data_IF_513278052463
#
_entry.id   IF_513278052463
#
_cell.length_a   1.000
_cell.length_b   1.000
_cell.length_c   1.000
_cell.angle_alpha   90.00
_cell.angle_beta   90.00
_cell.angle_gamma   90.00
#
_symmetry.space_group_name_H-M   'P 1'
#
loop_
_entity.id
_entity.type
_entity.pdbx_description
1 polymer ?
#
# COMPACT_ATOMS: atom_id res chain seq x y z
N UNK A 1 -32.22 21.01 17.63
CA UNK A 1 -31.15 22.44 18.07
C UNK A 1 -30.08 21.66 17.31
N UNK A 2 -30.12 22.56 15.93
CA UNK A 2 -28.55 21.60 15.33
C UNK A 2 -26.77 22.09 15.30
N UNK A 3 -26.25 21.08 14.83
CA UNK A 3 -24.86 21.73 15.15
C UNK A 3 -24.34 21.61 14.27
N UNK A 4 -24.17 23.13 13.40
CA UNK A 4 -23.33 23.14 12.43
C UNK A 4 -21.86 23.12 12.49
N UNK A 5 -21.13 22.99 11.53
CA UNK A 5 -19.43 22.89 11.67
C UNK A 5 -18.85 21.97 11.51
N UNK A 6 -19.11 21.74 10.07
CA UNK A 6 -17.89 20.84 9.27
C UNK A 6 -17.51 21.07 8.30
N UNK A 7 -17.65 22.39 7.50
CA UNK A 7 -17.62 23.09 6.04
C UNK A 7 -16.28 24.05 6.02
N UNK A 8 -14.82 23.24 6.05
CA UNK A 8 -13.40 23.75 5.45
C UNK A 8 -12.72 22.81 5.27
N UNK A 9 -13.22 22.47 3.62
CA UNK A 9 -11.78 21.94 3.14
C UNK A 9 -12.48 21.09 1.47
N UNK A 10 -13.59 21.78 0.98
CA UNK A 10 -13.87 21.72 -0.42
C UNK A 10 -14.10 22.80 -0.77
N UNK A 11 -12.89 23.57 -1.67
CA UNK A 11 -12.51 24.18 -2.80
C UNK A 11 -11.35 23.99 -3.28
N UNK A 12 -11.29 23.25 -4.64
CA UNK A 12 -10.91 23.60 -5.53
C UNK A 12 -10.71 22.82 -6.65
N UNK A 13 -10.64 22.89 -8.12
CA UNK A 13 -11.13 22.17 -9.45
C UNK A 13 -12.69 21.94 -9.91
N UNK A 14 -13.22 23.52 -9.87
CA UNK A 14 -14.37 23.05 -11.64
C UNK A 14 -14.00 24.33 -11.84
N UNK A 15 -13.31 24.36 -12.77
CA UNK A 15 -13.60 25.43 -14.13
C UNK A 15 -12.49 25.29 -15.10
N UNK A 16 -13.42 24.99 -16.69
CA UNK A 16 -12.97 24.91 -18.03
C UNK A 16 -11.88 24.25 -18.63
N UNK A 17 -13.12 23.54 -19.30
CA UNK A 17 -12.08 23.16 -20.44
C UNK A 17 -12.67 24.11 -21.71
N UNK A 18 -11.73 24.64 -22.68
CA UNK A 18 -11.70 25.72 -23.87
C UNK A 18 -10.85 25.81 -24.51
N UNK A 19 -10.82 24.96 -26.01
CA UNK A 19 -10.09 25.59 -26.94
C UNK A 19 -8.86 25.55 -27.72
N UNK A 20 -7.85 25.17 -28.88
CA UNK A 20 -8.67 24.96 -29.85
C UNK A 20 -7.14 24.82 -30.79
N UNK A 21 -7.63 24.07 -31.68
CA UNK A 21 -6.16 23.53 -32.79
C UNK A 21 -5.63 24.88 -33.68
N UNK A 22 -4.09 24.26 -34.03
CA UNK A 22 -3.52 25.26 -34.80
C UNK A 22 -2.61 24.51 -35.21
N UNK A 23 -1.85 23.45 -36.59
CA UNK A 23 -2.09 23.27 -37.94
C UNK A 23 -0.63 24.61 -38.45
N UNK A 24 0.15 24.00 -39.04
CA UNK A 24 1.93 24.76 -39.48
C UNK A 24 2.80 23.30 -39.84
N UNK A 25 2.57 22.92 -41.31
CA UNK A 25 3.20 22.30 -41.80
C UNK A 25 4.88 22.99 -41.98
N UNK A 26 5.85 22.00 -42.44
CA UNK A 26 7.23 22.04 -43.40
C UNK A 26 7.91 22.80 -43.52
N UNK A 27 9.03 23.32 -43.14
CA UNK A 27 10.21 23.32 -44.00
C UNK A 27 11.67 22.39 -43.54
N UNK A 28 12.25 21.67 -44.36
CA UNK A 28 13.19 21.03 -44.78
C UNK A 28 14.73 21.97 -45.20
N UNK A 29 15.17 21.49 -44.56
CA UNK A 29 16.65 21.95 -45.34
C UNK A 29 17.77 20.48 -44.34
N UNK A 30 18.31 20.02 -45.01
CA UNK A 30 19.73 19.27 -44.54
C UNK A 30 20.77 19.66 -44.00
N UNK A 31 21.65 19.41 -43.45
CA UNK A 31 23.20 19.36 -43.50
C UNK A 31 23.37 17.97 -42.47
N UNK A 32 23.70 16.88 -43.01
CA UNK A 32 24.73 15.83 -42.57
C UNK A 32 25.81 16.34 -42.02
N UNK A 33 26.51 16.17 -40.83
CA UNK A 33 28.02 15.79 -40.86
C UNK A 33 28.43 15.19 -39.39
N UNK A 34 29.45 14.04 -39.28
CA UNK A 34 29.94 13.93 -37.90
C UNK A 34 29.06 13.22 -36.79
N UNK A 35 28.99 12.06 -37.05
CA UNK A 35 29.09 10.75 -36.06
C UNK A 35 30.02 11.07 -35.13
N UNK A 36 29.55 11.40 -33.67
CA UNK A 36 31.31 11.80 -32.18
C UNK A 36 30.08 10.58 -31.37
N UNK A 37 30.30 9.16 -32.06
CA UNK A 37 29.80 8.40 -30.64
C UNK A 37 30.81 8.97 -29.27
N UNK A 38 30.30 9.86 -28.52
CA UNK A 38 30.88 9.37 -27.05
C UNK A 38 29.41 8.76 -26.49
N UNK A 39 30.37 7.38 -26.41
CA UNK A 39 29.87 6.30 -25.83
C UNK A 39 28.74 7.49 -24.07
N UNK A 40 28.05 7.50 -24.84
CA UNK A 40 26.86 7.33 -22.99
C UNK A 40 26.92 6.59 -21.58
N UNK A 41 27.96 6.98 -21.04
CA UNK A 41 27.88 6.48 -19.49
C UNK A 41 25.99 6.59 -19.02
N UNK A 42 25.38 5.61 -19.78
CA UNK A 42 24.03 5.06 -19.38
C UNK A 42 24.35 4.90 -17.64
N UNK A 43 24.34 5.42 -16.62
CA UNK A 43 24.60 4.50 -15.65
C UNK A 43 23.23 3.68 -15.40
N UNK A 44 23.54 2.68 -15.76
CA UNK A 44 22.77 1.72 -16.06
C UNK A 44 23.84 0.10 -15.32
N UNK A 45 23.71 0.46 -13.63
CA UNK A 45 24.23 -0.61 -12.84
C UNK A 45 23.12 0.26 -11.65
N UNK A 46 22.10 -1.16 -11.37
CA UNK A 46 21.95 -1.92 -10.33
C UNK A 46 22.02 -1.16 -9.11
N UNK A 47 20.93 -0.51 -8.28
CA UNK A 47 20.30 -0.82 -7.30
C UNK A 47 19.91 -1.48 -7.25
N UNK A 48 19.66 -2.65 -7.68
CA UNK A 48 19.17 -4.14 -6.76
C UNK A 48 20.43 -4.11 -5.48
N UNK A 49 20.15 -2.95 -4.59
CA UNK A 49 20.56 -3.30 -3.05
C UNK A 49 19.42 -3.96 -2.70
N UNK A 50 20.56 -5.02 -2.20
CA UNK A 50 20.37 -6.32 -1.13
C UNK A 50 19.20 -5.45 -0.14
N UNK A 51 17.81 -5.56 -0.65
CA UNK A 51 16.59 -5.16 0.30
C UNK A 51 16.76 -5.22 1.36
N UNK A 52 17.40 -4.57 2.61
CA UNK A 52 17.33 -4.79 3.63
C UNK A 52 16.20 -5.38 4.25
N UNK A 53 16.01 -6.78 4.75
CA UNK A 53 14.49 -7.45 4.95
C UNK A 53 13.67 -6.17 5.78
N UNK A 54 13.01 -5.89 5.65
CA UNK A 54 11.83 -5.31 6.51
C UNK A 54 11.70 -6.07 7.76
N UNK A 55 12.22 -5.95 9.11
CA UNK A 55 11.88 -7.09 10.52
C UNK A 55 10.74 -6.91 10.89
N UNK A 56 9.83 -7.84 10.58
CA UNK A 56 8.87 -7.27 11.67
C UNK A 56 8.62 -8.46 12.79
N UNK A 57 8.68 -8.00 14.17
CA UNK A 57 8.67 -8.77 15.24
C UNK A 57 7.56 -8.33 16.05
N UNK A 58 6.96 -9.50 16.92
CA UNK A 58 5.61 -9.87 18.05
C UNK A 58 6.57 -8.24 19.04
N UNK A 59 5.24 -7.30 19.33
CA UNK A 59 5.32 -6.45 20.28
C UNK A 59 4.34 -7.45 21.31
N UNK A 60 3.46 -5.99 22.26
CA UNK A 60 2.70 -6.37 23.10
C UNK A 60 1.14 -6.84 22.95
N UNK A 61 0.65 -7.76 23.58
CA UNK A 61 -0.37 -8.31 23.52
C UNK A 61 -1.64 -7.58 24.35
N UNK A 62 -2.41 -7.12 23.91
CA UNK A 62 -3.88 -6.41 24.87
C UNK A 62 -4.72 -7.01 24.38
N UNK A 63 -5.67 -7.49 25.87
CA UNK A 63 -7.27 -8.46 25.32
C UNK A 63 -7.95 -7.11 26.01
N UNK A 64 -8.88 -6.76 25.31
CA UNK A 64 -10.02 -6.12 25.57
C UNK A 64 -11.30 -6.40 26.28
N UNK A 65 -10.38 -6.80 27.97
CA UNK A 65 -11.78 -7.55 28.80
C UNK A 65 -11.90 -9.34 28.41
N UNK A 66 -11.35 -9.30 27.73
CA UNK A 66 -11.47 -11.20 27.63
C UNK A 66 -10.17 -12.15 28.11
N UNK A 67 -10.30 -13.23 28.39
CA UNK A 67 -9.28 -14.35 29.41
C UNK A 67 -8.75 -14.98 28.17
N UNK A 68 -8.98 -14.83 26.77
CA UNK A 68 -8.57 -15.84 26.02
C UNK A 68 -6.96 -16.69 25.67
N UNK A 69 -6.74 -17.68 25.69
CA UNK A 69 -4.79 -17.87 25.14
C UNK A 69 -5.16 -17.50 23.76
N UNK A 70 -4.27 -16.69 23.59
CA UNK A 70 -4.21 -16.12 21.80
C UNK A 70 -2.94 -16.49 21.29
N UNK A 71 -1.90 -17.22 22.51
CA UNK A 71 -0.15 -17.28 21.55
C UNK A 71 -0.85 -18.14 20.34
N UNK A 72 -1.17 -19.23 20.47
CA UNK A 72 -1.04 -19.67 18.81
C UNK A 72 -1.87 -18.76 18.02
N UNK A 73 -2.42 -18.03 18.38
CA UNK A 73 -2.99 -16.82 17.31
C UNK A 73 -2.56 -15.98 16.83
N UNK A 74 -1.45 -15.17 17.96
CA UNK A 74 -0.53 -14.45 17.92
C UNK A 74 1.02 -14.99 16.95
N UNK A 75 1.34 -16.42 16.97
CA UNK A 75 2.00 -16.58 16.08
C UNK A 75 1.51 -17.00 14.66
N UNK A 76 0.32 -16.94 14.38
CA UNK A 76 -0.46 -17.06 13.30
C UNK A 76 -0.76 -15.67 12.78
N UNK A 77 -0.96 -15.02 13.52
CA UNK A 77 -1.29 -13.53 12.91
C UNK A 77 0.12 -13.00 12.27
N UNK A 78 1.44 -13.19 13.54
CA UNK A 78 2.31 -12.35 13.03
C UNK A 78 3.18 -12.63 11.71
N UNK A 79 2.67 -14.43 11.29
CA UNK A 79 3.27 -15.18 9.91
C UNK A 79 2.36 -14.49 8.99
N UNK A 80 1.06 -13.98 9.37
CA UNK A 80 0.19 -13.42 8.40
C UNK A 80 0.62 -11.71 8.10
N UNK A 81 1.02 -11.29 8.58
CA UNK A 81 1.38 -9.75 8.92
C UNK A 81 3.23 -9.74 8.02
N UNK A 82 3.95 -10.78 8.48
CA UNK A 82 4.84 -10.73 7.82
C UNK A 82 4.96 -11.44 6.78
N UNK A 83 4.47 -12.45 6.58
CA UNK A 83 4.17 -12.32 4.54
C UNK A 83 3.81 -11.35 3.67
N UNK A 84 2.61 -10.55 4.42
CA UNK A 84 2.37 -9.38 3.71
C UNK A 84 2.88 -8.35 3.22
N UNK A 85 4.04 -7.87 4.87
CA UNK A 85 4.99 -6.75 4.69
C UNK A 85 6.09 -7.24 3.73
N UNK A 86 6.38 -8.60 3.80
CA UNK A 86 7.32 -9.11 2.29
C UNK A 86 6.68 -9.13 0.86
N UNK A 87 5.56 -9.21 0.71
CA UNK A 87 4.84 -9.03 -0.33
C UNK A 87 4.78 -8.00 -1.02
N UNK A 88 4.10 -6.83 0.01
CA UNK A 88 4.49 -5.60 -0.12
C UNK A 88 6.05 -4.90 -0.77
N UNK A 89 6.92 -5.28 0.04
CA UNK A 89 8.37 -5.06 -0.21
C UNK A 89 8.93 -5.44 -1.47
N UNK A 90 8.48 -6.30 -1.71
CA UNK A 90 8.53 -7.45 -2.87
C UNK A 90 7.90 -6.67 -4.15
N UNK A 91 6.68 -6.07 -4.19
CA UNK A 91 5.50 -5.64 -5.15
C UNK A 91 5.08 -7.01 -5.95
N UNK A 92 4.62 -7.72 -4.83
CA UNK A 92 3.79 -9.38 -5.26
C UNK A 92 2.68 -9.42 -4.63
N UNK A 93 1.21 -9.34 -4.79
CA UNK A 93 0.12 -9.62 -4.02
C UNK A 93 -0.50 -10.76 -4.50
N UNK A 94 0.12 -11.82 -5.32
CA UNK A 94 -0.16 -12.67 -6.51
C UNK A 94 -1.12 -14.01 -5.02
N UNK A 95 -0.32 -13.63 -3.75
CA UNK A 95 -0.92 -14.77 -2.69
C UNK A 95 -2.29 -13.87 -1.52
N UNK A 96 -2.56 -12.74 -2.26
CA UNK A 96 -3.12 -11.68 -1.60
C UNK A 96 -4.70 -12.55 -1.14
N UNK A 97 -5.25 -13.09 -2.27
CA UNK A 97 -6.77 -13.67 -2.32
C UNK A 97 -6.56 -14.56 -1.14
N UNK A 98 -5.49 -15.72 -0.89
CA UNK A 98 -5.51 -17.02 -0.53
C UNK A 98 -5.80 -16.42 1.41
N UNK A 99 -5.25 -15.09 1.32
CA UNK A 99 -5.47 -14.59 2.74
C UNK A 99 -6.93 -13.75 3.12
N UNK A 100 -7.31 -13.76 2.14
CA UNK A 100 -9.07 -13.07 2.25
C UNK A 100 -9.82 -14.35 3.11
N UNK A 101 -10.67 -14.05 3.85
CA UNK A 101 -11.82 -14.60 3.72
C UNK A 101 -12.84 -14.81 2.52
N UNK A 102 -13.13 -16.08 2.15
CA UNK A 102 -14.32 -16.08 0.96
C UNK A 102 -15.73 -15.28 1.19
N UNK A 103 -16.18 -15.62 2.81
CA UNK A 103 -17.52 -14.81 3.04
C UNK A 103 -17.31 -13.41 3.58
N UNK A 104 -16.12 -12.79 4.04
CA UNK A 104 -16.29 -11.43 4.80
C UNK A 104 -15.30 -10.60 3.86
N UNK A 105 -14.63 -10.96 2.62
CA UNK A 105 -13.85 -9.97 1.86
C UNK A 105 -12.70 -9.27 2.60
N UNK A 106 -12.02 -8.50 1.35
CA UNK A 106 -11.42 -7.61 2.31
C UNK A 106 -11.55 -6.00 2.16
N UNK A 107 -11.55 -5.71 3.57
CA UNK A 107 -11.54 -3.97 3.49
C UNK A 107 -10.92 -3.27 3.34
N UNK A 108 -10.97 -2.14 2.21
CA UNK A 108 -10.14 -1.69 1.16
C UNK A 108 -10.40 0.11 1.27
N UNK A 109 -10.42 0.27 2.23
CA UNK A 109 -10.40 2.08 2.60
C UNK A 109 -11.60 2.66 2.05
N UNK A 110 -11.47 3.44 1.16
CA UNK A 110 -12.78 3.99 0.78
C UNK A 110 -13.49 3.49 -0.12
N UNK A 111 -12.57 2.10 -1.00
CA UNK A 111 -13.20 1.48 -1.65
C UNK A 111 -14.24 0.21 -1.58
N UNK A 112 -14.08 0.37 -0.32
CA UNK A 112 -15.29 -1.01 0.41
C UNK A 112 -14.79 -2.09 0.69
N UNK A 113 -15.49 -3.23 0.77
CA UNK A 113 -15.33 -4.79 0.60
C UNK A 113 -15.06 -4.93 -0.36
N UNK A 114 -13.48 -5.80 -0.96
CA UNK A 114 -13.52 -6.81 -1.99
C UNK A 114 -13.58 -8.03 -1.99
N UNK A 115 -14.50 -9.00 -2.20
CA UNK A 115 -14.16 -10.93 -2.77
C UNK A 115 -13.09 -11.01 -3.11
N UNK A 116 -12.70 -11.87 -2.98
CA UNK A 116 -11.02 -13.26 -3.75
C UNK A 116 -11.53 -12.95 -5.14
N UNK A 117 -12.90 -13.05 -5.76
CA UNK A 117 -12.62 -13.01 -7.30
C UNK A 117 -12.60 -11.13 -7.34
N UNK A 118 -12.67 -10.68 -7.22
CA UNK A 118 -12.65 -9.37 -7.53
C UNK A 118 -11.15 -8.90 -7.21
N UNK A 119 -10.32 -9.42 -6.18
CA UNK A 119 -9.07 -8.71 -5.91
C UNK A 119 -8.37 -9.44 -7.07
N UNK A 120 -8.63 -10.49 -7.09
CA UNK A 120 -7.71 -11.80 -8.96
C UNK A 120 -8.33 -10.82 -10.13
N UNK A 121 -9.67 -10.25 -10.00
CA UNK A 121 -9.78 -9.21 -11.16
C UNK A 121 -8.68 -8.07 -11.13
N UNK A 122 -9.03 -7.58 -10.28
CA UNK A 122 -7.98 -6.42 -10.01
C UNK A 122 -6.24 -6.56 -10.55
N UNK A 123 -5.67 -7.82 -9.72
CA UNK A 123 -4.11 -7.82 -9.98
C UNK A 123 -4.21 -8.48 -11.39
N UNK A 124 -4.89 -8.63 -11.93
CA UNK A 124 -5.07 -8.84 -13.83
C UNK A 124 -4.76 -7.63 -14.45
N UNK A 125 -4.70 -6.65 -14.37
CA UNK A 125 -4.82 -5.14 -14.43
C UNK A 125 -3.25 -4.75 -14.50
N UNK A 126 -3.23 -3.66 -15.43
CA UNK A 126 -1.70 -3.32 -15.20
C UNK A 126 -2.16 -1.77 -14.55
N UNK A 127 -1.22 -0.84 -13.83
CA UNK A 127 -1.50 0.06 -12.84
C UNK A 127 -2.63 -0.24 -12.21
N UNK A 128 -2.98 -1.23 -11.66
CA UNK A 128 -3.94 -1.52 -10.76
C UNK A 128 -4.20 -1.08 -9.36
N UNK A 129 -5.07 -1.46 -8.71
CA UNK A 129 -4.99 -0.09 -7.33
C UNK A 129 -3.84 -0.49 -6.31
N UNK A 130 -3.55 -1.86 -6.13
CA UNK A 130 -2.31 -2.26 -5.26
C UNK A 130 -1.10 -1.28 -5.89
N UNK A 131 -0.85 -1.83 -7.45
CA UNK A 131 0.55 -1.54 -7.91
C UNK A 131 0.24 0.29 -7.64
N UNK A 132 -0.25 1.06 -7.88
CA UNK A 132 -0.57 2.43 -7.82
C UNK A 132 -0.82 2.77 -6.43
N UNK A 133 -0.68 2.14 -5.14
CA UNK A 133 -0.74 2.91 -3.70
C UNK A 133 0.04 1.82 -3.05
N UNK A 134 0.25 0.66 -3.06
CA UNK A 134 1.32 0.02 -2.46
C UNK A 134 2.80 -0.14 -2.98
N UNK A 135 3.00 0.45 -4.26
CA UNK A 135 4.05 -0.64 -4.75
C UNK A 135 4.75 0.72 -5.52
N UNK A 136 4.16 1.52 -6.47
CA UNK A 136 5.10 1.63 -7.85
C UNK A 136 4.50 3.68 -7.23
N UNK A 137 5.81 4.42 -6.91
CA UNK A 137 5.54 5.85 -6.03
C UNK A 137 5.22 7.10 -7.57
N UNK A 138 5.33 6.73 -8.45
CA UNK A 138 5.36 7.53 -9.52
C UNK A 138 4.28 7.04 -10.15
N UNK A 139 3.66 6.25 -10.15
CA UNK A 139 2.19 5.95 -10.48
C UNK A 139 1.27 6.92 -9.23
N UNK A 140 1.69 6.99 -8.47
CA UNK A 140 0.59 7.34 -6.85
C UNK A 140 1.05 8.68 -7.16
N UNK A 141 2.34 9.27 -7.56
CA UNK A 141 2.40 10.76 -8.17
C UNK A 141 1.42 11.21 -8.88
N UNK A 142 1.44 10.51 -9.99
CA UNK A 142 0.43 11.36 -11.25
C UNK A 142 -0.91 10.78 -10.71
N UNK A 143 -1.22 10.00 -10.20
CA UNK A 143 -2.51 9.96 -9.71
C UNK A 143 -3.22 10.93 -8.67
N UNK A 144 -2.15 11.44 -7.93
CA UNK A 144 -2.65 12.18 -6.61
C UNK A 144 -2.03 14.26 -7.23
N UNK A 145 -1.23 13.67 -8.40
CA UNK A 145 -0.79 15.23 -8.79
C UNK A 145 -0.16 15.95 -7.65
N UNK A 146 0.74 14.82 -7.30
CA UNK A 146 1.94 15.24 -5.77
C UNK A 146 3.38 15.24 -5.87
N UNK A 147 3.73 15.73 -6.03
CA UNK A 147 5.84 15.15 -5.89
C UNK A 147 6.01 14.42 -3.90
N UNK A 148 5.02 14.89 -2.90
CA UNK A 148 5.17 14.26 -1.87
C UNK A 148 4.10 13.27 -1.30
N UNK A 149 4.08 11.98 -1.76
CA UNK A 149 3.54 11.22 -1.22
C UNK A 149 4.50 9.67 -1.42
N UNK A 150 4.06 9.03 -0.47
CA UNK A 150 4.50 7.62 -0.17
C UNK A 150 3.34 6.71 -0.09
N UNK A 151 3.72 5.87 -0.93
CA UNK A 151 3.21 4.17 -0.87
C UNK A 151 3.57 3.30 0.41
N UNK A 152 2.70 2.58 0.40
CA UNK A 152 3.03 1.41 1.68
C UNK A 152 4.27 0.96 1.59
N UNK A 153 4.79 0.27 0.52
CA UNK A 153 6.09 -0.33 0.57
C UNK A 153 6.92 0.97 0.97
N UNK A 154 6.61 1.98 0.31
CA UNK A 154 7.91 3.37 0.84
C UNK A 154 7.94 3.59 2.48
N UNK A 155 6.98 3.13 3.28
CA UNK A 155 6.53 3.10 4.56
C UNK A 155 7.38 2.23 4.69
N UNK A 156 6.99 1.01 4.58
CA UNK A 156 8.15 0.22 4.74
C UNK A 156 9.07 0.35 5.02
N UNK A 157 9.88 -0.07 3.87
CA UNK A 157 11.53 0.22 3.60
C UNK A 157 12.21 1.54 4.74
N UNK A 158 11.15 2.61 4.94
CA UNK A 158 11.54 3.90 5.78
C UNK A 158 11.31 3.18 7.55
N UNK A 159 10.46 2.19 7.77
CA UNK A 159 10.35 1.86 8.98
C UNK A 159 11.10 1.57 9.70
N UNK A 160 13.06 1.09 9.23
CA UNK A 160 13.82 0.71 10.28
C UNK A 160 13.57 -0.94 10.57
N UNK A 161 12.25 -1.34 10.98
CA UNK A 161 11.95 -2.46 11.42
C UNK A 161 10.68 -2.37 12.01
N UNK A 162 9.58 -3.40 11.87
CA UNK A 162 8.41 -3.19 12.57
C UNK A 162 8.23 -4.25 13.26
N UNK A 163 7.71 -3.61 14.90
CA UNK A 163 7.37 -4.14 15.74
C UNK A 163 5.54 -3.75 15.53
N UNK A 164 4.92 -5.33 15.76
CA UNK A 164 3.49 -5.42 15.87
C UNK A 164 2.68 -5.56 17.24
N UNK A 165 2.09 -4.87 17.65
CA UNK A 165 1.41 -4.56 19.02
C UNK A 165 -0.13 -5.65 18.33
N UNK A 166 -0.72 -6.28 19.15
CA UNK A 166 -1.90 -7.33 18.84
C UNK A 166 -2.83 -6.72 19.82
N UNK A 167 -3.80 -6.39 19.60
CA UNK A 167 -5.14 -5.53 20.31
C UNK A 167 -6.10 -7.10 19.87
N UNK A 168 -6.39 -7.95 20.79
CA UNK A 168 -7.67 -8.89 20.90
C UNK A 168 -8.95 -7.86 21.03
N UNK A 169 -9.81 -7.70 20.53
CA UNK A 169 -10.99 -7.45 20.55
C UNK A 169 -12.13 -8.29 20.80
N UNK A 170 -12.02 -9.86 20.61
CA UNK A 170 -12.70 -11.17 20.74
C UNK A 170 -11.36 -12.65 20.85
N UNK A 171 -11.96 -13.74 20.57
CA UNK A 171 -11.79 -14.70 20.69
C UNK A 171 -11.80 -14.70 19.20
N UNK A 172 -12.07 -14.01 17.91
CA UNK A 172 -11.88 -14.49 16.84
C UNK A 172 -11.16 -12.75 16.14
N UNK A 173 -11.25 -11.89 16.77
CA UNK A 173 -11.10 -10.49 16.04
C UNK A 173 -10.08 -9.77 16.74
N UNK A 174 -8.72 -9.49 15.76
CA UNK A 174 -7.47 -8.91 15.93
C UNK A 174 -7.11 -7.51 15.52
N UNK A 175 -7.17 -6.21 16.04
CA UNK A 175 -6.29 -5.45 15.23
C UNK A 175 -5.03 -5.52 15.43
N UNK A 176 -4.04 -4.88 14.58
CA UNK A 176 -2.67 -5.14 14.68
C UNK A 176 -2.25 -3.35 14.68
N UNK A 177 -0.83 -3.02 15.38
CA UNK A 177 -0.32 -1.67 15.18
C UNK A 177 0.52 -1.86 15.09
N UNK A 178 0.57 -1.26 13.38
CA UNK A 178 2.08 -1.07 13.45
C UNK A 178 3.28 -0.34 14.11
N UNK A 179 4.53 -0.91 14.55
CA UNK A 179 5.29 0.10 15.26
C UNK A 179 6.60 0.28 14.49
N UNK A 180 6.68 1.51 13.99
CA UNK A 180 8.02 1.46 13.22
C UNK A 180 9.23 1.82 13.99
N UNK A 181 10.20 1.00 13.67
CA UNK A 181 11.14 1.65 14.77
C UNK A 181 11.98 2.68 14.61
N UNK A 182 12.16 3.11 13.38
CA UNK A 182 12.58 4.23 12.56
C UNK A 182 11.55 5.04 11.83
N UNK A 183 11.82 6.59 12.32
CA UNK A 183 10.54 7.56 11.23
C UNK A 183 8.72 6.97 11.83
N UNK A 184 9.20 6.60 13.46
CA UNK A 184 7.59 6.68 13.89
C UNK A 184 6.51 7.59 13.30
N UNK A 185 6.93 8.85 13.43
CA UNK A 185 5.87 9.93 12.83
C UNK A 185 5.09 9.46 11.52
N UNK A 186 5.55 8.22 11.04
CA UNK A 186 4.91 7.85 9.38
C UNK A 186 3.90 6.83 9.60
N UNK A 187 3.72 6.13 11.24
CA UNK A 187 3.15 5.07 10.98
C UNK A 187 1.64 5.94 11.34
N UNK A 188 1.16 6.54 11.39
CA UNK A 188 -0.17 7.52 11.04
C UNK A 188 -0.70 6.98 9.62
N UNK A 189 0.51 7.22 8.57
CA UNK A 189 0.28 6.74 7.29
C UNK A 189 -0.76 5.78 6.87
N UNK A 190 -0.72 5.06 7.73
CA UNK A 190 -1.39 4.15 7.49
C UNK A 190 -2.62 3.38 8.66
N UNK A 191 -3.63 2.47 7.86
CA UNK A 191 -4.56 2.22 8.51
C UNK A 191 -4.09 0.62 9.42
N UNK A 192 -5.09 0.49 10.66
CA UNK A 192 -4.56 -0.61 11.65
C UNK A 192 -4.79 -1.78 10.66
N UNK A 193 -3.87 -2.87 10.23
CA UNK A 193 -3.93 -4.24 9.71
C UNK A 193 -5.47 -4.75 10.51
N UNK A 194 -6.61 -5.10 10.36
CA UNK A 194 -7.30 -6.43 10.91
C UNK A 194 -7.60 -7.59 10.66
N UNK A 195 -7.54 -8.57 11.57
CA UNK A 195 -7.86 -10.25 11.28
C UNK A 195 -9.12 -10.83 11.64
N UNK A 196 -9.62 -11.92 11.31
CA UNK A 196 -10.72 -12.41 11.83
C UNK A 196 -10.86 -13.60 11.78
N UNK A 197 -11.01 -14.62 12.61
CA UNK A 197 -10.84 -16.32 12.67
C UNK A 197 -12.26 -16.53 12.04
N UNK A 198 -12.14 -16.83 10.66
CA UNK A 198 -13.14 -17.49 10.40
C UNK A 198 -13.39 -19.45 10.11
N UNK A 199 -14.00 -19.98 10.60
CA UNK A 199 -13.98 -21.47 10.96
C UNK A 199 -12.59 -21.90 11.43
N UNK A 200 -12.33 -21.37 12.57
CA UNK A 200 -10.47 -21.71 12.84
C UNK A 200 -9.63 -21.00 12.35
N UNK A 201 -9.52 -20.86 11.23
CA UNK A 201 -8.42 -19.57 10.48
C UNK A 201 -8.19 -18.65 10.69
N UNK A 202 -7.31 -17.91 10.80
CA UNK A 202 -7.08 -16.37 10.49
C UNK A 202 -7.09 -15.94 9.02
N UNK A 203 -8.16 -14.96 8.92
CA UNK A 203 -8.01 -14.30 7.91
C UNK A 203 -7.80 -12.43 7.95
N UNK A 204 -7.23 -11.88 6.58
CA UNK A 204 -7.23 -10.64 6.66
C UNK A 204 -8.57 -9.71 6.48
N UNK A 205 -9.15 -8.95 7.05
CA UNK A 205 -10.19 -8.42 6.93
C UNK A 205 -10.15 -6.81 6.17
N UNK A 206 -9.21 -6.09 6.84
CA UNK A 206 -8.08 -4.86 6.69
C UNK A 206 -6.87 -4.89 6.46
N UNK A 207 -6.70 -4.23 5.20
CA UNK A 207 -5.40 -3.76 5.07
C UNK A 207 -5.07 -2.43 5.75
N UNK A 208 -3.61 -2.19 5.68
CA UNK A 208 -3.05 -0.53 5.85
C UNK A 208 -2.82 0.28 4.96
#
# INVERSE_FOLDING_TARGET
MLFQNVETAMNFFSKRFLSRNVCGMFFFLGLTFSCNSVSGREVSQSEETDLKKTEVRAGKIFLAGHTGDHRTDTAEILLLIKNLVEDTVRKDFSKLPDRVSPKDGLLLDLKGIWTREEIKKELSKKGNYFEIYFFERELLKKQKNSENVRTVRDLFLLSGGIEVEFYYESMTECELKLKFEDNIQLEKELINPYFKKVQGKWYLHRMF
#
